data_IF_683225846247
#
_entry.id   IF_683225846247
#
_cell.length_a   1.000
_cell.length_b   1.000
_cell.length_c   1.000
_cell.angle_alpha   90.00
_cell.angle_beta   90.00
_cell.angle_gamma   90.00
#
_symmetry.space_group_name_H-M   'P 1'
#
loop_
_entity.id
_entity.type
_entity.pdbx_description
1 polymer ?
#
# COMPACT_ATOMS: atom_id res chain seq x y z
N UNK A 1 8.25 15.41 26.41
CA UNK A 1 8.14 14.03 25.42
C UNK A 1 9.06 14.31 24.62
N UNK A 2 10.01 14.11 24.76
CA UNK A 2 11.19 14.11 23.50
C UNK A 2 10.97 13.28 22.53
N UNK A 3 10.87 14.22 21.12
CA UNK A 3 10.85 12.97 20.00
C UNK A 3 12.35 12.39 19.40
N UNK A 4 12.22 11.51 19.39
CA UNK A 4 13.88 10.70 18.35
C UNK A 4 14.30 12.06 17.45
N UNK A 5 15.55 11.72 16.97
CA UNK A 5 15.98 12.04 15.37
C UNK A 5 14.95 11.09 14.23
N UNK A 6 15.40 9.89 14.68
CA UNK A 6 14.44 8.76 13.81
C UNK A 6 12.75 9.55 13.75
N UNK A 7 12.53 9.41 14.86
CA UNK A 7 10.83 9.64 14.64
C UNK A 7 10.38 10.81 14.34
N UNK A 8 11.14 12.21 14.31
CA UNK A 8 11.24 13.29 13.39
C UNK A 8 11.54 13.07 11.77
N UNK A 9 11.96 12.16 11.35
CA UNK A 9 12.36 11.69 10.03
C UNK A 9 11.22 10.86 9.38
N UNK A 10 10.94 10.10 10.38
CA UNK A 10 9.60 9.02 9.67
C UNK A 10 8.33 10.45 9.82
N UNK A 11 8.31 10.92 10.28
CA UNK A 11 6.92 11.93 11.10
C UNK A 11 7.35 12.98 9.06
N UNK A 12 8.77 13.72 9.05
CA UNK A 12 8.64 14.56 7.98
C UNK A 12 8.49 13.20 6.72
N UNK A 13 9.06 11.99 6.77
CA UNK A 13 8.57 11.42 5.41
C UNK A 13 7.03 11.33 5.38
N UNK A 14 6.11 11.02 6.16
CA UNK A 14 4.70 10.60 6.20
C UNK A 14 4.28 12.06 6.22
N UNK A 15 4.62 13.30 6.12
CA UNK A 15 3.96 14.31 5.82
C UNK A 15 4.27 14.72 4.24
N UNK A 16 5.71 14.14 3.86
CA UNK A 16 5.53 14.20 2.41
C UNK A 16 5.15 13.47 1.73
N UNK A 17 4.62 12.82 1.96
CA UNK A 17 3.69 11.08 0.96
C UNK A 17 2.29 11.94 0.82
N UNK A 18 2.06 12.52 2.20
CA UNK A 18 0.70 12.70 2.68
C UNK A 18 0.69 14.14 1.40
N UNK A 19 1.51 14.83 1.60
CA UNK A 19 1.57 16.58 0.77
C UNK A 19 1.46 16.17 -0.48
N UNK A 20 2.35 15.23 -1.08
CA UNK A 20 2.55 14.71 -2.88
C UNK A 20 1.27 13.90 -3.08
N UNK A 21 0.77 13.01 -2.63
CA UNK A 21 -1.03 12.32 -2.30
C UNK A 21 -2.04 13.76 -2.60
N UNK A 22 -1.70 14.75 -1.39
CA UNK A 22 -2.68 15.94 -1.69
C UNK A 22 -2.33 16.37 -2.54
N UNK A 23 -1.62 16.86 -3.07
CA UNK A 23 -1.28 17.85 -4.29
C UNK A 23 -1.45 16.70 -5.68
N UNK A 24 -1.44 15.38 -5.66
CA UNK A 24 -2.08 15.01 -6.85
C UNK A 24 -3.58 15.04 -7.18
N UNK A 25 -4.18 14.89 -5.43
CA UNK A 25 -5.79 14.70 -5.54
C UNK A 25 -6.71 16.10 -5.94
N UNK A 26 -5.83 17.31 -5.38
CA UNK A 26 -6.12 18.33 -5.44
C UNK A 26 -6.21 19.20 -7.06
N UNK A 27 -5.45 18.81 -7.62
CA UNK A 27 -4.95 19.66 -8.49
C UNK A 27 -5.43 18.65 -9.38
N UNK A 28 -5.64 17.35 -9.63
CA UNK A 28 -6.53 16.24 -10.89
C UNK A 28 -5.41 16.77 -11.88
N UNK A 29 -4.54 16.10 -12.09
CA UNK A 29 -3.59 16.82 -13.40
C UNK A 29 -3.93 15.98 -14.37
N UNK A 30 -4.16 16.45 -15.28
CA UNK A 30 -4.20 15.99 -16.66
C UNK A 30 -3.40 15.98 -17.64
N UNK A 31 -1.76 16.23 -17.53
CA UNK A 31 -0.75 16.81 -18.21
C UNK A 31 0.17 15.49 -18.28
N UNK A 32 -0.67 14.38 -17.76
CA UNK A 32 -0.10 12.51 -17.95
C UNK A 32 -0.86 12.03 -18.16
N UNK A 33 -0.58 10.95 -19.25
CA UNK A 33 -1.15 9.56 -19.15
C UNK A 33 -0.65 8.24 -18.61
N UNK A 34 0.31 8.49 -17.62
CA UNK A 34 1.32 7.97 -16.74
C UNK A 34 1.86 6.53 -17.40
N UNK A 35 1.89 6.37 -18.89
CA UNK A 35 2.45 5.57 -19.75
C UNK A 35 4.34 5.67 -19.29
N UNK A 36 4.61 6.73 -18.88
CA UNK A 36 6.45 6.37 -18.61
C UNK A 36 6.24 7.77 -17.48
N UNK A 37 7.22 7.16 -16.35
CA UNK A 37 7.51 7.76 -15.09
C UNK A 37 8.54 9.27 -15.30
N UNK A 38 7.91 10.29 -14.99
CA UNK A 38 8.48 11.36 -15.46
C UNK A 38 8.44 12.29 -16.53
N UNK A 39 7.19 11.97 -17.35
CA UNK A 39 7.36 12.66 -18.88
C UNK A 39 6.48 13.66 -18.26
N UNK A 40 5.77 14.52 -17.17
CA UNK A 40 5.63 15.31 -16.63
C UNK A 40 5.77 15.98 -15.93
N UNK A 41 4.90 17.43 -15.68
CA UNK A 41 4.94 17.58 -14.30
C UNK A 41 4.28 17.14 -13.18
N UNK A 42 3.54 16.46 -13.15
CA UNK A 42 2.82 15.81 -12.13
C UNK A 42 3.26 14.72 -12.17
N UNK A 43 3.42 13.97 -12.76
CA UNK A 43 3.95 12.11 -13.32
C UNK A 43 5.70 12.41 -12.14
N UNK A 44 6.52 13.23 -12.44
CA UNK A 44 7.78 13.76 -11.85
C UNK A 44 7.49 14.59 -10.27
N UNK A 45 6.84 15.21 -9.89
CA UNK A 45 6.10 15.57 -8.78
C UNK A 45 5.63 14.21 -7.92
N UNK A 46 5.17 13.04 -8.54
CA UNK A 46 4.53 11.92 -7.86
C UNK A 46 5.86 11.20 -7.30
N UNK A 47 6.69 11.16 -8.67
CA UNK A 47 8.19 10.28 -8.32
C UNK A 47 8.99 10.99 -7.25
N UNK A 48 9.26 12.31 -7.47
CA UNK A 48 9.92 12.73 -6.50
C UNK A 48 9.50 13.09 -5.40
N UNK A 49 8.25 12.82 -5.11
CA UNK A 49 7.45 12.94 -4.07
C UNK A 49 7.42 11.74 -3.27
N UNK A 50 7.32 10.57 -3.55
CA UNK A 50 7.28 9.60 -2.97
C UNK A 50 8.93 8.86 -2.49
N UNK A 51 9.63 9.38 -3.86
CA UNK A 51 11.19 8.14 -3.92
C UNK A 51 11.93 9.15 -2.93
N UNK A 52 11.76 10.23 -2.41
CA UNK A 52 12.17 11.49 -1.26
C UNK A 52 11.78 10.84 -0.16
N UNK A 53 11.04 10.37 0.69
CA UNK A 53 10.58 9.90 1.65
C UNK A 53 10.52 8.43 1.44
N UNK A 54 10.90 7.97 0.86
CA UNK A 54 11.39 6.87 0.72
C UNK A 54 12.79 6.37 1.17
N UNK A 55 13.41 6.84 0.45
CA UNK A 55 15.28 6.98 0.83
C UNK A 55 14.99 7.69 2.03
N UNK A 56 14.53 8.12 2.75
CA UNK A 56 13.90 8.65 4.30
C UNK A 56 13.92 7.87 5.01
N UNK A 57 12.75 7.14 4.99
CA UNK A 57 12.34 5.79 5.59
C UNK A 57 13.55 4.74 5.49
N UNK A 58 13.74 4.57 4.40
CA UNK A 58 14.93 3.09 4.38
C UNK A 58 16.08 3.61 5.00
N UNK A 59 16.57 4.68 5.46
CA UNK A 59 17.94 5.62 6.17
C UNK A 59 17.71 5.39 7.73
N UNK A 60 16.17 5.41 8.60
CA UNK A 60 15.86 5.60 10.05
C UNK A 60 15.52 3.81 9.92
N UNK A 61 14.71 3.22 8.93
CA UNK A 61 14.25 1.27 8.60
C UNK A 61 15.39 0.31 8.65
N UNK A 62 16.08 0.55 7.60
CA UNK A 62 17.45 -0.52 7.22
C UNK A 62 18.26 -0.87 8.88
N UNK A 63 19.05 0.49 9.59
CA UNK A 63 19.62 -0.11 10.34
C UNK A 63 18.88 -0.76 11.85
N UNK A 64 17.51 -0.65 11.81
CA UNK A 64 16.71 -1.39 13.04
C UNK A 64 16.36 -2.67 12.50
N UNK A 65 16.46 -2.67 11.50
CA UNK A 65 15.68 -4.28 11.13
C UNK A 65 16.91 -5.63 11.09
N UNK A 66 16.44 -6.93 11.55
CA UNK A 66 17.32 -7.81 11.93
C UNK A 66 17.46 -8.04 10.18
N UNK A 67 18.93 -8.63 10.15
CA UNK A 67 18.86 -9.46 8.21
C UNK A 67 17.95 -10.65 8.12
N UNK A 68 17.28 -11.06 8.77
CA UNK A 68 16.28 -11.83 8.28
C UNK A 68 15.03 -11.07 7.72
N UNK A 69 14.29 -10.04 8.21
CA UNK A 69 13.80 -8.44 7.71
C UNK A 69 14.19 -7.68 6.54
N UNK A 70 15.55 -7.86 6.39
CA UNK A 70 16.40 -7.56 5.32
C UNK A 70 15.82 -8.31 4.16
N UNK A 71 16.66 -9.27 4.67
CA UNK A 71 15.82 -10.74 3.43
C UNK A 71 14.69 -10.58 2.88
N UNK A 72 13.50 -10.27 3.74
CA UNK A 72 12.31 -10.74 3.84
C UNK A 72 11.85 -9.57 2.96
N UNK A 73 12.41 -8.09 3.05
CA UNK A 73 11.80 -7.00 2.11
C UNK A 73 11.25 -7.08 0.57
N UNK A 74 13.48 -7.66 0.15
CA UNK A 74 12.52 -8.02 -1.50
C UNK A 74 11.67 -8.77 -1.59
N UNK A 75 11.36 -10.18 -0.83
CA UNK A 75 11.11 -11.36 -1.46
C UNK A 75 9.24 -10.74 -1.43
N UNK A 76 8.98 -9.82 -0.39
CA UNK A 76 7.54 -9.34 -0.10
C UNK A 76 7.29 -8.16 -1.01
N UNK A 77 8.17 -7.59 -1.83
CA UNK A 77 8.45 -6.77 -2.73
C UNK A 77 7.81 -7.12 -4.28
N UNK A 78 8.86 -8.20 -4.81
CA UNK A 78 8.59 -9.45 -5.44
C UNK A 78 6.65 -10.04 -5.43
N UNK A 79 6.33 -10.76 -4.85
CA UNK A 79 5.70 -11.29 -4.07
C UNK A 79 4.20 -10.08 -5.05
N UNK A 80 4.32 -8.86 -4.53
CA UNK A 80 3.30 -7.69 -4.37
C UNK A 80 3.12 -7.53 -6.07
N UNK A 81 4.44 -7.54 -6.47
CA UNK A 81 4.35 -7.13 -7.89
C UNK A 81 3.84 -8.24 -8.71
N UNK A 82 4.41 -9.39 -8.47
CA UNK A 82 3.64 -10.81 -9.45
C UNK A 82 2.30 -11.16 -9.99
N UNK A 83 1.91 -10.63 -8.08
CA UNK A 83 0.39 -11.03 -8.05
C UNK A 83 -0.32 -10.27 -8.47
N UNK A 84 0.19 -8.28 -8.08
CA UNK A 84 -0.94 -7.23 -8.56
C UNK A 84 -0.78 -6.85 -10.29
N UNK A 85 0.89 -7.69 -10.85
CA UNK A 85 1.17 -7.90 -12.09
C UNK A 85 -0.56 -8.98 -12.75
N UNK A 86 -0.43 -10.06 -11.94
CA UNK A 86 -0.97 -11.23 -12.76
C UNK A 86 -2.39 -11.29 -12.59
N UNK A 87 -2.92 -10.36 -11.34
CA UNK A 87 -4.40 -9.99 -11.29
C UNK A 87 -4.91 -8.42 -12.23
N UNK A 88 -3.89 -8.00 -12.22
CA UNK A 88 -4.29 -6.77 -13.09
C UNK A 88 -3.96 -6.93 -14.44
N UNK A 89 -3.29 -7.92 -15.10
CA UNK A 89 -3.27 -7.96 -16.47
C UNK A 89 -3.62 -8.92 -17.21
N UNK A 90 -3.82 -10.49 -16.25
CA UNK A 90 -4.12 -11.55 -16.68
C UNK A 90 -5.68 -11.61 -17.40
N UNK A 91 -6.29 -10.61 -17.52
CA UNK A 91 -7.87 -11.33 -18.11
C UNK A 91 -8.71 -11.44 -17.01
N UNK A 92 -8.12 -11.44 -15.57
CA UNK A 92 -9.17 -12.54 -14.58
C UNK A 92 -10.35 -11.67 -14.03
N UNK A 93 -10.83 -11.84 -14.12
CA UNK A 93 -12.45 -11.71 -13.64
C UNK A 93 -12.52 -10.90 -12.24
N UNK A 94 -11.63 -10.70 -11.82
CA UNK A 94 -11.05 -11.19 -10.38
C UNK A 94 -11.01 -9.29 -9.87
N UNK A 95 -12.13 -8.87 -9.11
CA UNK A 95 -12.56 -7.46 -8.75
C UNK A 95 -11.60 -7.22 -7.61
N UNK A 96 -10.22 -7.47 -7.88
CA UNK A 96 -9.44 -7.43 -6.43
C UNK A 96 -8.12 -6.63 -7.26
N UNK A 97 -6.68 -6.55 -6.24
CA UNK A 97 -5.58 -6.39 -6.92
C UNK A 97 -4.70 -7.51 -6.07
N UNK A 98 -5.05 -8.00 -4.84
CA UNK A 98 -3.28 -8.91 -3.96
C UNK A 98 -2.35 -8.59 -4.19
N UNK A 99 -2.07 -7.06 -3.92
CA UNK A 99 -0.70 -6.29 -4.08
C UNK A 99 -0.59 -6.24 -3.13
N UNK A 100 0.02 -6.36 -2.13
CA UNK A 100 0.01 -6.04 -0.89
C UNK A 100 0.25 -7.22 0.22
N UNK A 101 0.17 -8.16 0.02
CA UNK A 101 0.34 -9.09 1.10
C UNK A 101 1.34 -9.26 1.67
N UNK A 102 2.74 -9.04 0.14
CA UNK A 102 3.99 -8.92 1.17
C UNK A 102 4.54 -7.50 1.95
N UNK A 103 3.92 -6.33 1.91
CA UNK A 103 3.63 -4.88 2.52
C UNK A 103 3.25 -5.25 4.15
N UNK A 104 1.87 -6.36 4.00
CA UNK A 104 1.10 -6.90 5.02
C UNK A 104 2.08 -8.05 6.25
N UNK A 105 2.45 -8.95 5.56
CA UNK A 105 3.50 -9.69 6.21
C UNK A 105 4.81 -9.08 6.64
N UNK A 106 5.46 -7.62 5.88
CA UNK A 106 6.31 -7.15 6.57
C UNK A 106 6.01 -5.97 7.73
N UNK A 107 5.03 -5.71 7.55
CA UNK A 107 4.16 -4.26 8.76
C UNK A 107 3.65 -5.52 9.91
N UNK A 108 3.02 -6.94 9.50
CA UNK A 108 2.49 -7.46 10.73
C UNK A 108 4.05 -8.24 11.56
N UNK A 109 4.50 -8.36 10.87
CA UNK A 109 6.23 -8.82 11.74
C UNK A 109 7.40 -7.78 12.17
N UNK A 110 7.47 -6.78 11.14
CA UNK A 110 8.72 -6.17 11.67
C UNK A 110 8.35 -4.64 12.29
N UNK A 111 6.46 -4.15 11.87
CA UNK A 111 5.75 -3.50 12.53
C UNK A 111 5.87 -2.20 11.51
N UNK A 112 4.94 -1.00 12.17
CA UNK A 112 4.68 0.09 11.18
C UNK A 112 5.49 0.82 10.23
N UNK A 113 7.07 1.14 10.89
CA UNK A 113 7.99 1.70 9.86
C UNK A 113 8.66 0.77 8.75
N UNK A 114 8.82 -0.35 9.29
CA UNK A 114 9.14 -1.29 8.00
C UNK A 114 8.00 -1.89 7.05
N UNK A 115 6.58 -1.85 7.78
CA UNK A 115 5.55 -2.39 6.34
C UNK A 115 5.38 -1.16 5.70
N UNK A 116 5.42 0.71 6.09
CA UNK A 116 5.51 1.65 5.64
C UNK A 116 6.61 1.99 4.20
N UNK A 117 7.70 1.22 4.43
CA UNK A 117 8.88 1.70 3.90
C UNK A 117 8.54 0.48 2.76
N UNK A 118 8.23 -1.08 3.15
CA UNK A 118 8.03 -2.12 2.08
C UNK A 118 6.75 -1.94 1.49
N UNK A 119 6.14 -0.72 1.63
CA UNK A 119 4.16 -0.09 0.65
C UNK A 119 4.98 0.70 -0.80
N UNK A 120 5.83 1.55 0.38
CA UNK A 120 6.45 3.02 -0.90
C UNK A 120 7.41 2.08 -1.70
N UNK A 121 8.05 1.38 -1.23
CA UNK A 121 9.17 1.07 -2.17
C UNK A 121 8.18 -0.38 -3.44
N UNK A 122 7.30 -0.95 -2.67
CA UNK A 122 6.50 -1.90 -3.62
C UNK A 122 6.18 -0.76 -5.02
N UNK A 123 5.37 0.35 -4.50
CA UNK A 123 4.84 1.41 -5.26
C UNK A 123 6.07 2.26 -6.40
N UNK A 124 6.99 2.26 -5.90
CA UNK A 124 8.34 2.75 -6.56
C UNK A 124 8.67 1.79 -7.50
N UNK A 125 8.96 0.69 -6.98
CA UNK A 125 9.61 -0.29 -8.02
C UNK A 125 8.77 -0.93 -8.98
N UNK A 126 7.68 -1.05 -8.52
CA UNK A 126 6.29 -1.66 -9.47
C UNK A 126 6.50 -0.34 -10.44
N UNK A 127 6.34 0.68 -10.01
CA UNK A 127 6.03 1.84 -10.82
C UNK A 127 7.46 1.69 -12.25
N UNK A 128 8.47 1.57 -12.37
CA UNK A 128 9.27 1.52 -13.00
C UNK A 128 8.96 0.67 -13.88
N UNK A 129 8.21 -0.22 -14.48
CA UNK A 129 7.68 -1.07 -15.26
C UNK A 129 5.96 -0.90 -15.57
N UNK A 130 5.19 -0.32 -14.02
CA UNK A 130 4.01 -0.25 -14.46
C UNK A 130 3.92 1.26 -13.92
N UNK A 131 4.12 2.60 -14.51
CA UNK A 131 3.96 3.81 -13.95
C UNK A 131 2.96 4.24 -13.31
N UNK A 132 1.59 3.75 -13.60
CA UNK A 132 0.54 4.00 -13.50
C UNK A 132 0.06 3.52 -11.31
N UNK A 133 0.80 2.56 -10.85
CA UNK A 133 1.12 2.49 -9.77
C UNK A 133 1.60 3.34 -8.50
N UNK A 134 2.71 4.14 -9.81
CA UNK A 134 3.51 5.63 -8.31
C UNK A 134 2.29 6.03 -7.76
N UNK A 135 1.57 6.65 -8.12
CA UNK A 135 0.39 7.72 -7.24
C UNK A 135 -0.60 7.15 -6.35
N UNK A 136 -0.35 5.85 -6.38
CA UNK A 136 -1.30 4.96 -5.65
C UNK A 136 -0.08 4.57 -3.86
N UNK A 137 1.17 4.89 -4.12
CA UNK A 137 2.27 4.78 -3.12
C UNK A 137 2.02 5.41 -1.59
N UNK A 138 1.12 6.65 -1.53
CA UNK A 138 0.21 6.80 -0.11
C UNK A 138 -0.67 5.97 0.38
N UNK A 139 -1.69 5.36 -0.60
CA UNK A 139 -2.36 3.59 -0.15
C UNK A 139 -1.19 2.77 0.56
N UNK A 140 -0.46 2.42 -0.48
CA UNK A 140 0.45 1.47 0.24
C UNK A 140 1.29 1.98 1.34
N UNK A 141 1.58 2.91 1.73
CA UNK A 141 2.57 3.48 2.92
C UNK A 141 1.40 3.30 3.83
N UNK A 142 0.18 3.44 4.14
CA UNK A 142 -0.89 2.99 4.88
C UNK A 142 -1.62 1.60 5.22
N UNK A 143 -1.42 0.71 4.10
CA UNK A 143 -1.46 -0.61 4.32
C UNK A 143 -0.21 -0.95 5.09
N UNK A 144 0.59 -0.73 4.77
CA UNK A 144 2.07 -1.35 5.38
C UNK A 144 2.09 -0.77 7.24
N UNK A 145 1.38 0.55 7.07
CA UNK A 145 1.43 1.13 8.54
C UNK A 145 0.94 0.34 9.21
N UNK A 146 -1.01 0.19 8.97
CA UNK A 146 -1.84 -0.18 9.41
C UNK A 146 -2.03 -1.84 9.77
N UNK A 147 -0.45 -2.31 8.78
CA UNK A 147 -0.35 -3.89 9.02
C UNK A 147 0.77 -3.90 10.22
N UNK A 148 1.35 -2.66 10.62
CA UNK A 148 2.28 -3.18 11.81
C UNK A 148 1.54 -2.14 12.58
N UNK A 149 0.72 -1.58 12.67
CA UNK A 149 -0.05 -0.78 14.02
C UNK A 149 -0.75 -2.26 14.73
N UNK A 150 -1.00 -3.08 13.78
CA UNK A 150 -2.11 -4.08 14.70
C UNK A 150 -1.48 -4.95 15.36
N UNK A 151 -0.04 -5.10 15.45
CA UNK A 151 0.95 -5.77 16.63
C UNK A 151 0.50 -6.97 17.00
N UNK A 152 0.40 -6.85 18.47
CA UNK A 152 -0.71 -7.81 18.74
C UNK A 152 -1.50 -8.97 18.22
N UNK A 153 -2.59 -7.48 17.51
CA UNK A 153 -4.10 -7.74 17.14
C UNK A 153 -3.73 -9.32 16.30
N UNK A 154 -2.64 -9.38 15.70
CA UNK A 154 -2.26 -10.52 14.55
C UNK A 154 -2.58 -11.91 15.74
N UNK A 155 -2.34 -11.93 16.84
CA UNK A 155 -2.89 -13.04 17.43
C UNK A 155 -4.14 -13.38 18.02
N UNK A 156 -5.51 -12.37 17.40
CA UNK A 156 -6.21 -12.76 18.16
C UNK A 156 -7.21 -13.08 16.95
N UNK A 157 -8.64 -13.96 17.23
CA UNK A 157 -9.78 -14.07 16.07
C UNK A 157 -9.59 -13.89 14.66
N UNK A 158 -9.94 -14.15 14.04
CA UNK A 158 -9.67 -14.39 12.87
C UNK A 158 -10.76 -12.94 12.61
N UNK A 159 -11.95 -13.45 12.93
CA UNK A 159 -12.95 -12.04 12.56
C UNK A 159 -12.60 -10.80 13.01
N UNK A 160 -11.84 -10.73 14.45
CA UNK A 160 -11.31 -9.62 14.91
C UNK A 160 -9.91 -8.35 13.95
N UNK A 161 -9.55 -9.61 13.18
CA UNK A 161 -8.48 -9.07 11.92
C UNK A 161 -9.05 -8.61 10.71
N UNK A 162 -10.78 -9.81 10.22
CA UNK A 162 -11.38 -9.27 9.27
C UNK A 162 -12.06 -7.99 9.55
N UNK A 163 -12.54 -7.67 10.75
CA UNK A 163 -13.12 -6.31 11.17
C UNK A 163 -12.30 -5.16 11.22
N UNK A 164 -10.79 -5.47 11.14
CA UNK A 164 -9.85 -4.48 11.26
C UNK A 164 -10.02 -4.26 9.92
N UNK A 165 -9.30 -4.99 9.23
CA UNK A 165 -9.28 -5.07 7.95
C UNK A 165 -10.17 -4.67 7.11
N UNK A 166 -11.56 -4.37 6.93
CA UNK A 166 -12.24 -4.07 6.39
C UNK A 166 -12.02 -2.47 6.72
N UNK A 167 -12.25 -2.09 7.91
CA UNK A 167 -12.12 -0.71 8.52
C UNK A 167 -10.37 -0.23 7.43
N UNK A 168 -9.78 -0.97 7.46
CA UNK A 168 -8.37 -0.63 6.80
C UNK A 168 -8.28 -0.31 5.52
N UNK A 169 -9.38 -1.44 4.59
CA UNK A 169 -9.79 -1.33 3.38
C UNK A 169 -10.92 0.03 2.78
N UNK A 170 -11.71 0.30 3.53
CA UNK A 170 -12.24 1.39 3.76
C UNK A 170 -11.31 3.00 3.23
N UNK A 171 -10.44 2.89 4.35
CA UNK A 171 -9.16 3.87 4.66
C UNK A 171 -8.49 4.21 3.44
N UNK A 172 -7.97 2.51 2.38
CA UNK A 172 -7.23 2.71 1.82
C UNK A 172 -8.26 2.94 0.20
N UNK A 173 -9.49 2.58 -0.03
CA UNK A 173 -10.46 3.07 -0.62
C UNK A 173 -10.68 4.78 -0.34
N UNK A 174 -10.11 5.43 0.42
CA UNK A 174 -10.63 6.77 0.32
C UNK A 174 -9.29 7.14 -0.16
N UNK A 175 -7.80 6.08 0.12
CA UNK A 175 -6.82 6.93 -0.40
C UNK A 175 -6.59 6.66 -1.96
N UNK A 176 -7.18 5.55 -2.20
CA UNK A 176 -7.22 5.13 -3.75
C UNK A 176 -7.91 5.92 -4.91
N UNK A 177 -9.64 6.22 -4.35
CA UNK A 177 -10.58 6.65 -4.94
C UNK A 177 -10.81 7.60 -5.77
N UNK A 178 -9.62 8.77 -5.08
CA UNK A 178 -9.78 10.52 -6.01
C UNK A 178 -8.81 9.81 -6.87
N UNK A 179 -7.40 9.35 -6.61
CA UNK A 179 -6.51 9.07 -7.62
C UNK A 179 -6.80 8.14 -8.43
N UNK A 180 -7.77 7.23 -8.49
CA UNK A 180 -8.27 5.99 -9.40
C UNK A 180 -9.08 6.73 -10.37
N UNK A 181 -10.31 7.68 -10.10
CA UNK A 181 -11.08 8.72 -10.56
C UNK A 181 -10.33 9.99 -11.04
N UNK A 182 -9.94 10.77 -10.78
CA UNK A 182 -9.15 11.76 -11.25
C UNK A 182 -8.47 11.94 -11.96
N UNK A 183 -7.21 10.69 -11.61
CA UNK A 183 -6.24 10.95 -12.45
C UNK A 183 -6.01 9.94 -13.42
N UNK A 184 -6.65 8.72 -13.43
CA UNK A 184 -7.26 7.83 -14.42
C UNK A 184 -8.27 7.72 -15.40
N UNK A 185 -9.38 8.29 -14.72
CA UNK A 185 -10.94 8.78 -15.03
C UNK A 185 -11.41 7.31 -16.12
N UNK A 186 -10.70 5.94 -15.19
CA UNK A 186 -11.22 5.14 -16.04
C UNK A 186 -10.50 3.20 -15.36
N UNK A 187 -10.76 2.03 -15.96
CA UNK A 187 -10.50 0.99 -15.26
C UNK A 187 -8.67 0.67 -15.34
N UNK A 188 -7.94 0.61 -13.49
CA UNK A 188 -7.11 0.13 -13.70
C UNK A 188 -7.33 -1.36 -13.51
N UNK A 189 -7.28 -1.88 -14.64
CA UNK A 189 -7.16 -3.91 -14.75
C UNK A 189 -8.58 -3.63 -15.09
N UNK A 190 -8.75 -5.42 -15.57
CA UNK A 190 -9.27 -5.96 -15.97
C UNK A 190 -10.60 -6.66 -15.42
N UNK A 191 -10.53 -7.06 -14.26
CA UNK A 191 -11.46 -7.24 -13.33
C UNK A 191 -11.95 -6.06 -12.19
N UNK A 192 -11.53 -5.56 -12.18
CA UNK A 192 -11.88 -3.90 -11.56
C UNK A 192 -12.62 -2.87 -12.29
N UNK A 193 -12.36 -3.07 -13.59
CA UNK A 193 -13.29 -2.57 -15.18
C UNK A 193 -14.28 -2.82 -15.47
N UNK A 194 -14.93 -4.40 -14.58
CA UNK A 194 -16.47 -5.27 -14.57
C UNK A 194 -16.56 -4.56 -13.82
N UNK A 195 -16.52 -4.20 -12.41
CA UNK A 195 -17.31 -3.27 -11.45
C UNK A 195 -17.26 -1.49 -12.02
N UNK A 196 -16.36 -1.21 -12.69
CA UNK A 196 -16.44 0.31 -13.44
C UNK A 196 -18.16 0.42 -14.62
N UNK A 197 -18.24 -1.12 -15.20
CA UNK A 197 -19.19 -1.25 -16.13
C UNK A 197 -20.21 -1.72 -15.43
N UNK A 198 -20.63 -2.27 -14.58
CA UNK A 198 -21.64 -2.65 -13.39
C UNK A 198 -21.70 -1.53 -13.58
N UNK A 199 -21.34 0.06 -12.51
CA UNK A 199 -22.06 0.90 -11.81
C UNK A 199 -22.15 1.68 -12.95
N UNK A 200 -21.42 1.61 -14.01
CA UNK A 200 -22.22 2.36 -15.72
C UNK A 200 -22.89 2.17 -15.93
N UNK A 201 -23.65 0.82 -16.12
CA UNK A 201 -24.68 0.17 -16.15
C UNK A 201 -26.05 0.66 -15.44
N UNK A 202 -25.48 0.56 -14.24
CA UNK A 202 -26.48 1.79 -13.06
C UNK A 202 -26.93 2.67 -13.59
N UNK A 203 -26.48 3.06 -14.43
CA UNK A 203 -26.07 5.01 -14.76
C UNK A 203 -25.62 5.91 -13.75
N UNK A 204 -24.37 5.50 -13.27
CA UNK A 204 -23.22 6.08 -12.60
C UNK A 204 -22.69 6.77 -13.60
N UNK A 205 -22.10 8.02 -13.69
CA UNK A 205 -21.26 8.77 -14.46
C UNK A 205 -19.61 8.27 -14.31
N UNK A 206 -18.92 8.35 -15.15
CA UNK A 206 -17.81 7.75 -15.43
C UNK A 206 -16.79 7.55 -13.99
N UNK A 207 -16.68 9.25 -13.49
CA UNK A 207 -15.92 9.72 -12.22
C UNK A 207 -16.30 8.83 -11.10
N UNK A 208 -17.66 8.67 -11.03
CA UNK A 208 -18.36 7.89 -10.09
C UNK A 208 -18.27 6.84 -9.69
N UNK A 209 -18.33 6.30 -11.07
CA UNK A 209 -18.02 4.55 -11.07
C UNK A 209 -16.72 3.92 -11.09
N UNK A 210 -15.90 4.60 -11.15
CA UNK A 210 -14.26 4.70 -10.55
C UNK A 210 -14.32 4.80 -9.30
N UNK A 211 -14.97 5.98 -8.81
CA UNK A 211 -15.34 6.11 -7.39
C UNK A 211 -15.64 5.13 -6.57
N UNK A 212 -16.70 4.24 -7.34
CA UNK A 212 -17.57 3.05 -6.28
C UNK A 212 -16.98 1.94 -6.36
N UNK A 213 -16.23 1.56 -7.81
CA UNK A 213 -15.26 0.41 -7.87
C UNK A 213 -14.32 0.49 -7.02
N UNK A 214 -13.46 1.54 -6.76
CA UNK A 214 -12.65 1.63 -5.28
C UNK A 214 -13.25 1.44 -4.18
N UNK A 215 -13.99 2.03 -3.74
CA UNK A 215 -14.75 1.64 -2.71
C UNK A 215 -15.61 0.37 -2.48
N UNK A 216 -15.45 -0.85 -3.00
CA UNK A 216 -16.14 -1.58 -3.23
C UNK A 216 -14.60 -3.03 -3.10
N UNK A 217 -13.52 -2.80 -4.33
CA UNK A 217 -12.90 -3.61 -4.26
C UNK A 217 -11.79 -3.33 -3.39
N UNK A 218 -11.05 -2.66 -2.50
CA UNK A 218 -10.39 -2.09 -1.55
C UNK A 218 -11.08 -2.72 -0.26
N UNK A 219 -12.23 -2.90 0.07
CA UNK A 219 -12.23 -3.28 1.64
C UNK A 219 -12.30 -4.39 1.43
N UNK A 220 -12.69 -5.30 -0.05
CA UNK A 220 -12.80 -7.02 -0.02
C UNK A 220 -11.49 -7.26 -0.03
N UNK A 221 -10.88 -6.25 -1.00
CA UNK A 221 -8.98 -7.10 -1.19
C UNK A 221 -8.46 -6.91 0.09
N UNK A 222 -8.67 -5.43 1.04
CA UNK A 222 -8.23 -5.79 2.55
C UNK A 222 -8.38 -6.63 3.24
N UNK A 223 -9.93 -7.14 3.42
CA UNK A 223 -10.32 -8.43 4.29
C UNK A 223 -9.61 -9.60 3.86
N UNK A 224 -9.31 -9.81 2.78
CA UNK A 224 -8.77 -10.98 1.88
C UNK A 224 -6.86 -11.33 2.35
N UNK A 225 -6.55 -10.22 1.87
CA UNK A 225 -5.32 -10.03 1.94
C UNK A 225 -4.79 -10.12 3.93
N UNK A 226 -5.71 -9.40 4.71
CA UNK A 226 -5.02 -9.45 6.03
C UNK A 226 -5.62 -10.66 6.47
N UNK A 227 -6.64 -11.43 6.23
CA UNK A 227 -6.94 -12.61 6.45
C UNK A 227 -6.08 -13.70 6.15
N UNK A 228 -5.14 -14.00 4.81
CA UNK A 228 -4.09 -14.67 4.71
C UNK A 228 -3.28 -13.83 5.30
N UNK A 229 -2.63 -13.28 5.22
CA UNK A 229 -1.97 -12.60 6.51
C UNK A 229 -1.28 -13.48 7.76
N UNK A 230 -3.16 -13.80 8.19
CA UNK A 230 -3.03 -13.80 9.37
C UNK A 230 -2.90 -15.29 9.78
N UNK A 231 -3.23 -15.90 9.02
CA UNK A 231 -3.23 -17.02 8.76
C UNK A 231 -1.79 -17.58 8.86
N UNK A 232 -0.98 -17.17 7.98
CA UNK A 232 0.26 -17.03 7.61
C UNK A 232 1.13 -16.59 9.11
N UNK A 233 0.83 -15.82 9.74
CA UNK A 233 1.47 -15.41 10.96
C UNK A 233 1.18 -16.32 11.99
N UNK A 234 -0.36 -16.70 11.81
CA UNK A 234 -0.68 -18.06 13.51
C UNK A 234 -0.11 -19.09 12.99
N UNK A 235 0.46 -19.39 11.42
CA UNK A 235 1.53 -20.77 11.47
C UNK A 235 2.50 -20.47 11.50
N UNK A 236 3.26 -19.07 11.79
CA UNK A 236 5.14 -19.25 12.39
C UNK A 236 5.03 -19.46 13.87
N UNK A 237 5.90 -20.03 14.29
CA UNK A 237 6.22 -20.47 15.30
C UNK A 237 6.45 -19.18 16.41
N UNK A 238 6.16 -18.70 17.55
CA UNK A 238 6.50 -17.50 18.18
C UNK A 238 7.95 -17.22 18.28
N UNK A 239 8.65 -18.39 18.57
CA UNK A 239 10.39 -17.71 18.03
C UNK A 239 10.89 -17.69 16.77
N UNK A 240 9.97 -18.12 15.30
CA UNK A 240 10.51 -17.12 14.10
C UNK A 240 10.26 -16.06 14.05
N UNK A 241 8.73 -15.62 14.66
CA UNK A 241 8.20 -14.42 14.45
C UNK A 241 9.16 -13.50 15.25
N UNK A 242 9.70 -13.74 16.15
CA UNK A 242 10.67 -12.48 17.12
C UNK A 242 12.16 -12.56 16.46
N UNK A 243 12.46 -13.29 15.68
CA UNK A 243 13.59 -13.34 14.54
C UNK A 243 13.46 -12.00 13.49
N UNK A 244 11.90 -11.67 13.37
CA UNK A 244 11.67 -10.30 12.37
C UNK A 244 11.68 -9.09 12.75
N UNK A 245 11.71 -9.30 14.47
CA UNK A 245 11.02 -8.06 15.04
C UNK A 245 12.38 -7.81 14.81
N UNK A 246 12.19 -5.80 15.15
CA UNK A 246 13.17 -4.57 14.88
C UNK A 246 13.72 -4.80 16.55
N UNK A 247 15.14 -4.17 16.72
CA UNK A 247 16.06 -3.84 17.75
C UNK A 247 15.54 -2.61 18.07
N UNK A 248 13.99 -2.25 18.45
CA UNK A 248 13.72 -1.55 19.48
C UNK A 248 14.47 -1.76 20.88
N UNK A 249 15.21 -0.93 21.33
CA UNK A 249 15.52 -0.91 23.21
C UNK A 249 14.08 -0.82 23.52
N UNK A 250 13.31 -1.64 24.24
CA UNK A 250 12.21 -0.90 24.93
C UNK A 250 12.89 -0.40 25.93
N UNK A 251 12.65 1.16 25.82
CA UNK A 251 12.91 1.61 27.19
C UNK A 251 11.30 0.83 28.06
N UNK A 252 12.40 0.13 29.25
CA UNK A 252 11.60 -0.16 30.39
C UNK A 252 11.19 1.10 30.89
#
# INVERSE_FOLDING_TARGET
MHLSRNDIIIGCAVAIIAATWLTLVVWQPQDSQWNQLADSRSSTIALVGFCVPALMLLSVTLPKLPVRTLALMPVALALNIILGQVVGTMGLPLPLYIDSLGTVLVGALAGPAAGVTTGVLSALIWGTFNPTVVPFAAAYAFVGFAAGFLGKNWTKSWWRIGASAAVIGFITALLSAPIASFIFGGTAGTGTGLLVSFYRSLGADPLFAVFLQSWTSDPLDKVIVFTVIWIVYRSLPERTRRTFSPDYKVAD
#
